data_IF_680395737561
#
_entry.id   IF_680395737561
#
_cell.length_a   1.000
_cell.length_b   1.000
_cell.length_c   1.000
_cell.angle_alpha   90.00
_cell.angle_beta   90.00
_cell.angle_gamma   90.00
#
_symmetry.space_group_name_H-M   'P 1'
#
loop_
_entity.id
_entity.type
_entity.pdbx_description
1 polymer ?
#
# COMPACT_ATOMS: atom_id res chain seq x y z
N UNK A 1 62.89 6.62 -37.86
CA UNK A 1 61.75 5.50 -38.63
C UNK A 1 61.14 4.62 -37.99
N UNK A 2 59.69 6.13 -36.82
CA UNK A 2 59.11 5.63 -36.10
C UNK A 2 57.71 5.14 -36.68
N UNK A 3 57.43 4.12 -36.43
CA UNK A 3 55.70 3.92 -36.44
C UNK A 3 55.07 4.31 -35.45
N UNK A 4 53.62 4.68 -36.00
CA UNK A 4 52.63 5.36 -35.21
C UNK A 4 52.37 4.45 -33.82
N UNK A 5 52.07 5.11 -32.97
CA UNK A 5 50.78 4.63 -31.73
C UNK A 5 49.53 4.38 -32.12
N UNK A 6 49.27 2.78 -31.40
CA UNK A 6 47.58 2.53 -31.86
C UNK A 6 47.23 2.64 -30.51
N UNK A 7 46.28 3.62 -30.23
CA UNK A 7 45.66 3.68 -28.82
C UNK A 7 44.62 2.76 -28.59
N UNK A 8 43.98 2.42 -27.54
CA UNK A 8 42.74 1.82 -27.05
C UNK A 8 41.82 1.19 -28.29
N UNK A 9 41.22 0.01 -27.63
CA UNK A 9 40.38 -1.01 -27.53
C UNK A 9 39.45 -0.76 -27.09
N UNK A 10 38.77 0.33 -26.92
CA UNK A 10 37.58 1.29 -26.06
C UNK A 10 36.54 0.43 -25.53
N UNK A 11 35.56 0.47 -24.97
CA UNK A 11 34.61 -0.38 -23.89
C UNK A 11 33.63 -0.98 -25.45
N UNK A 12 33.39 -2.00 -25.30
CA UNK A 12 31.50 -2.19 -26.21
C UNK A 12 30.86 -1.76 -25.32
N UNK A 13 30.22 -0.45 -25.80
CA UNK A 13 28.83 0.11 -25.38
C UNK A 13 27.50 -0.75 -25.79
N UNK A 14 27.14 -1.09 -25.07
CA UNK A 14 25.64 -1.45 -25.69
C UNK A 14 25.01 -0.89 -26.47
N UNK A 15 24.64 -1.28 -27.82
CA UNK A 15 24.49 -0.74 -28.50
C UNK A 15 22.71 0.16 -28.41
N UNK A 16 22.61 1.70 -28.57
CA UNK A 16 21.67 2.32 -28.05
C UNK A 16 20.51 1.82 -28.92
N UNK A 17 19.40 1.10 -28.57
CA UNK A 17 18.29 1.02 -29.27
C UNK A 17 17.09 1.96 -29.04
N UNK A 18 16.37 2.35 -30.19
CA UNK A 18 15.33 3.35 -29.61
C UNK A 18 14.45 3.42 -28.45
N UNK A 19 14.40 1.97 -28.19
CA UNK A 19 13.59 1.87 -26.69
C UNK A 19 14.62 1.95 -25.70
N UNK A 20 15.80 1.45 -25.31
CA UNK A 20 16.78 1.55 -24.64
C UNK A 20 17.01 3.61 -24.56
N UNK A 21 16.79 4.28 -25.34
CA UNK A 21 17.13 5.37 -25.26
C UNK A 21 15.80 6.34 -24.50
N UNK A 22 14.39 5.38 -24.52
CA UNK A 22 13.22 5.99 -24.55
C UNK A 22 13.11 5.46 -22.69
N UNK A 23 13.51 4.24 -22.50
CA UNK A 23 13.59 4.06 -20.87
C UNK A 23 14.97 4.94 -20.09
N UNK A 24 15.84 5.19 -20.81
CA UNK A 24 16.83 6.36 -20.15
C UNK A 24 15.96 7.37 -19.68
N UNK A 25 15.97 8.44 -20.90
CA UNK A 25 14.75 9.21 -20.65
C UNK A 25 13.90 9.18 -19.21
N UNK A 26 13.11 8.02 -19.17
CA UNK A 26 12.09 7.76 -17.70
C UNK A 26 12.75 7.85 -16.77
N UNK A 27 14.09 7.11 -16.92
CA UNK A 27 14.56 6.70 -15.49
C UNK A 27 15.72 8.26 -15.31
N UNK A 28 16.31 9.19 -16.47
CA UNK A 28 16.96 10.19 -16.19
C UNK A 28 16.22 11.15 -15.04
N UNK A 29 15.49 11.00 -14.43
CA UNK A 29 15.03 12.35 -13.13
C UNK A 29 15.35 11.42 -12.29
N UNK A 30 14.75 10.27 -12.38
CA UNK A 30 15.32 9.33 -10.81
C UNK A 30 17.00 8.90 -10.63
N UNK A 31 17.77 8.90 -11.72
CA UNK A 31 18.94 8.92 -11.29
C UNK A 31 19.78 10.12 -11.24
N UNK A 32 19.24 11.24 -11.82
CA UNK A 32 19.70 12.62 -11.50
C UNK A 32 19.42 12.70 -9.87
N UNK A 33 18.68 12.36 -9.55
CA UNK A 33 17.98 12.82 -8.04
C UNK A 33 18.53 11.68 -6.81
N UNK A 34 18.99 10.55 -7.48
CA UNK A 34 20.03 9.40 -6.52
C UNK A 34 18.72 9.18 -6.07
N UNK A 35 17.44 8.78 -6.68
CA UNK A 35 16.05 7.93 -5.78
C UNK A 35 15.85 7.24 -6.75
N UNK A 36 16.82 6.55 -7.77
CA UNK A 36 16.81 5.43 -8.31
C UNK A 36 16.86 4.30 -7.44
N UNK A 37 18.35 4.69 -6.85
CA UNK A 37 19.20 3.51 -5.83
C UNK A 37 18.19 2.92 -4.70
N UNK A 38 17.36 4.08 -4.37
CA UNK A 38 16.49 3.83 -2.80
C UNK A 38 15.18 2.75 -3.87
N UNK A 39 15.18 2.66 -5.03
CA UNK A 39 14.24 1.96 -5.62
C UNK A 39 14.49 0.59 -5.31
N UNK A 40 16.13 0.19 -6.11
CA UNK A 40 16.50 -0.47 -6.37
C UNK A 40 17.41 -1.32 -5.10
N UNK A 41 17.10 -0.49 -4.38
CA UNK A 41 17.43 -0.97 -2.53
C UNK A 41 16.19 -1.43 -2.18
N UNK A 42 15.12 -0.81 -2.13
CA UNK A 42 13.56 -1.45 -1.81
C UNK A 42 13.16 -2.81 -2.75
N UNK A 43 13.69 -2.84 -4.12
CA UNK A 43 13.39 -4.03 -4.60
C UNK A 43 14.17 -5.22 -4.39
N UNK A 44 15.60 -4.97 -4.28
CA UNK A 44 16.24 -5.73 -3.74
C UNK A 44 16.07 -6.31 -1.78
N UNK A 45 15.10 -5.52 -1.25
CA UNK A 45 14.65 -6.20 -0.05
C UNK A 45 13.36 -6.88 -0.27
N UNK A 46 12.70 -6.69 -1.74
CA UNK A 46 11.60 -6.86 -1.48
C UNK A 46 11.83 -8.72 -2.33
N UNK A 47 13.10 -8.82 -3.20
CA UNK A 47 13.25 -10.20 -3.73
C UNK A 47 13.69 -10.66 -2.32
N UNK A 48 14.68 -10.03 -1.40
CA UNK A 48 15.27 -10.94 -0.33
C UNK A 48 14.11 -11.14 0.71
N UNK A 49 13.14 -10.92 0.59
CA UNK A 49 11.86 -11.22 1.48
C UNK A 49 10.72 -12.80 0.35
N UNK A 50 11.00 -12.55 -0.70
CA UNK A 50 10.52 -12.83 -1.33
C UNK A 50 11.28 -14.64 -1.43
N UNK A 51 12.39 -14.36 -1.47
CA UNK A 51 13.32 -15.88 -1.57
C UNK A 51 13.17 -16.08 0.12
N UNK A 52 13.06 -15.68 1.00
CA UNK A 52 12.62 -15.95 2.41
C UNK A 52 11.19 -16.72 2.55
N UNK A 53 10.40 -16.29 1.87
CA UNK A 53 8.94 -16.95 1.60
C UNK A 53 8.99 -18.43 1.21
N UNK A 54 7.97 -19.65 2.42
CA UNK A 54 8.11 -20.26 1.61
C UNK A 54 6.51 -21.13 1.15
N UNK A 55 6.07 -21.76 0.89
CA UNK A 55 4.59 -22.04 0.31
C UNK A 55 3.49 -21.48 1.41
N UNK A 56 3.93 -22.08 2.72
CA UNK A 56 2.99 -22.01 3.82
C UNK A 56 2.84 -20.19 4.14
N UNK A 57 3.83 -19.82 4.09
CA UNK A 57 3.52 -18.18 4.66
C UNK A 57 3.16 -17.30 3.27
N UNK A 58 3.21 -17.86 2.01
CA UNK A 58 2.63 -16.85 0.90
C UNK A 58 1.08 -17.26 1.28
N UNK A 59 0.60 -18.96 1.38
CA UNK A 59 -0.87 -18.71 2.19
C UNK A 59 -1.41 -18.36 2.82
N UNK A 60 -0.63 -17.92 3.94
CA UNK A 60 -0.80 -17.27 5.09
C UNK A 60 -1.00 -15.43 4.92
N UNK A 61 -0.58 -15.07 4.04
CA UNK A 61 0.01 -13.61 3.39
C UNK A 61 -1.25 -13.96 2.67
N UNK A 62 -1.68 -14.93 1.18
CA UNK A 62 -3.01 -14.41 0.67
C UNK A 62 -3.91 -14.76 1.65
N UNK A 63 -4.59 -15.18 3.02
CA UNK A 63 -4.88 -15.27 3.46
C UNK A 63 -5.48 -14.22 4.40
N UNK A 64 -4.22 -13.18 4.59
CA UNK A 64 -4.44 -12.03 5.73
C UNK A 64 -4.62 -10.94 4.68
N UNK A 65 -4.17 -10.88 3.53
CA UNK A 65 -5.09 -9.34 2.14
C UNK A 65 -6.07 -9.79 2.17
N UNK A 66 -6.69 -11.44 2.02
CA UNK A 66 -8.16 -11.80 1.94
C UNK A 66 -9.19 -11.58 2.70
N UNK A 67 -8.38 -11.36 4.33
CA UNK A 67 -9.68 -11.09 5.35
C UNK A 67 -9.05 -10.09 5.64
N UNK A 68 -8.35 -9.20 5.35
CA UNK A 68 -7.76 -7.81 5.24
C UNK A 68 -8.46 -6.82 4.37
N UNK A 69 -8.66 -7.27 3.43
CA UNK A 69 -9.20 -6.23 2.25
C UNK A 69 -10.84 -6.29 2.40
N UNK A 70 -11.76 -7.65 2.68
CA UNK A 70 -13.02 -8.21 3.70
C UNK A 70 -13.51 -7.28 4.12
N UNK A 71 -12.53 -7.12 5.18
CA UNK A 71 -12.34 -6.32 6.56
C UNK A 71 -12.89 -4.83 5.94
N UNK A 72 -11.83 -4.26 5.16
CA UNK A 72 -11.87 -2.65 4.55
C UNK A 72 -13.23 -3.25 3.73
N UNK A 73 -13.47 -3.36 2.86
CA UNK A 73 -14.44 -3.59 2.33
C UNK A 73 -15.97 -3.90 3.10
N UNK A 74 -16.44 -4.53 3.76
CA UNK A 74 -17.11 -4.32 5.17
C UNK A 74 -17.44 -3.25 5.54
N UNK A 75 -16.37 -2.53 5.99
CA UNK A 75 -16.65 -1.18 6.75
C UNK A 75 -16.77 0.18 5.98
N UNK A 76 -15.57 0.00 4.57
CA UNK A 76 -16.44 0.74 3.40
C UNK A 76 -17.96 1.13 3.16
N UNK A 77 -18.28 -0.26 2.75
CA UNK A 77 -19.46 -0.31 2.17
C UNK A 77 -20.45 0.50 3.53
N UNK A 78 -20.40 -0.06 5.14
CA UNK A 78 -21.10 0.42 6.23
C UNK A 78 -21.43 1.78 6.07
N UNK A 79 -20.07 2.93 5.87
CA UNK A 79 -19.62 3.99 5.55
C UNK A 79 -20.41 4.54 4.64
N UNK A 80 -20.43 3.61 3.44
CA UNK A 80 -20.95 4.26 2.29
C UNK A 80 -22.75 4.35 2.70
N UNK A 81 -23.20 3.35 3.27
CA UNK A 81 -24.23 3.38 3.34
C UNK A 81 -25.00 4.86 4.33
N UNK A 82 -24.51 4.33 5.34
CA UNK A 82 -25.05 5.51 6.89
C UNK A 82 -24.69 6.97 6.19
N UNK A 83 -23.54 7.14 5.35
CA UNK A 83 -23.49 8.64 4.13
C UNK A 83 -24.90 8.76 3.72
N UNK A 84 -24.76 7.57 3.23
CA UNK A 84 -26.25 7.83 2.33
C UNK A 84 -27.92 8.25 2.88
N UNK A 85 -27.80 7.28 4.18
CA UNK A 85 -29.30 7.73 4.61
C UNK A 85 -28.83 8.93 5.54
N UNK A 86 -27.53 9.61 6.43
CA UNK A 86 -27.55 10.70 6.77
C UNK A 86 -27.83 11.38 5.73
N UNK A 87 -27.59 11.84 4.65
CA UNK A 87 -27.50 12.70 3.62
C UNK A 87 -28.95 12.56 3.36
N UNK A 88 -29.53 11.59 3.41
CA UNK A 88 -31.22 11.70 3.05
C UNK A 88 -32.11 12.33 3.98
N UNK A 89 -31.49 12.20 5.23
CA UNK A 89 -32.35 12.77 6.46
C UNK A 89 -32.25 14.48 6.05
N UNK A 90 -33.49 15.62 6.08
CA UNK A 90 -33.79 16.81 5.56
C UNK A 90 -33.58 17.33 6.74
N UNK A 91 -33.56 17.18 8.39
CA UNK A 91 -32.92 17.48 9.18
C UNK A 91 -31.68 18.02 10.18
N UNK A 92 -30.80 19.05 10.07
CA UNK A 92 -29.40 19.04 11.08
C UNK A 92 -29.46 18.48 11.74
N UNK A 93 -29.24 17.02 12.39
CA UNK A 93 -29.22 16.52 13.80
C UNK A 93 -28.36 17.12 14.58
N UNK A 94 -29.57 17.34 15.63
CA UNK A 94 -28.68 18.10 16.91
C UNK A 94 -28.21 17.08 17.76
N UNK A 95 -27.56 17.55 18.82
CA UNK A 95 -27.48 16.41 19.81
C UNK A 95 -28.33 15.57 20.68
N UNK A 96 -29.17 16.30 20.25
CA UNK A 96 -30.38 15.00 21.08
C UNK A 96 -30.38 14.02 20.18
N UNK A 97 -30.28 14.38 18.90
CA UNK A 97 -30.58 13.40 17.87
C UNK A 97 -29.25 12.52 17.78
N UNK A 98 -28.45 12.50 18.32
CA UNK A 98 -27.26 11.97 18.43
C UNK A 98 -27.28 11.06 19.55
N UNK A 99 -27.54 11.68 20.60
CA UNK A 99 -28.05 10.71 21.94
C UNK A 99 -28.69 9.34 22.06
N UNK A 100 -29.61 10.06 21.17
CA UNK A 100 -31.26 8.75 20.30
C UNK A 100 -30.76 7.77 19.52
N UNK A 101 -29.76 7.71 18.66
CA UNK A 101 -29.05 7.08 17.99
C UNK A 101 -27.93 6.05 18.76
N UNK A 102 -27.47 6.92 19.94
CA UNK A 102 -26.36 5.93 20.68
C UNK A 102 -27.34 4.98 21.72
N UNK A 103 -28.55 5.36 21.76
CA UNK A 103 -29.30 4.53 22.60
C UNK A 103 -30.00 3.43 21.52
N UNK A 104 -29.69 3.81 20.15
CA UNK A 104 -30.58 2.71 19.26
C UNK A 104 -29.54 1.22 19.25
N UNK A 105 -30.51 -0.19 19.18
CA UNK A 105 -30.09 -1.42 19.89
C UNK A 105 -28.87 -1.54 18.77
N UNK A 106 -28.51 -1.56 17.80
CA UNK A 106 -27.66 -1.91 16.77
C UNK A 106 -26.58 -0.87 16.73
N UNK A 107 -26.17 0.15 16.81
CA UNK A 107 -25.48 1.54 17.70
C UNK A 107 -24.76 0.57 18.89
N UNK A 108 -25.69 0.43 19.94
CA UNK A 108 -25.16 -0.43 21.33
C UNK A 108 -24.30 -1.29 21.33
N UNK A 109 -25.14 -2.29 20.67
CA UNK A 109 -23.94 -3.47 19.78
C UNK A 109 -22.92 -3.30 19.48
N UNK A 110 -22.84 -1.96 18.16
CA UNK A 110 -21.35 -1.61 17.47
C UNK A 110 -20.41 -1.20 18.63
N UNK A 111 -21.04 -0.80 19.44
CA UNK A 111 -19.94 0.48 20.33
C UNK A 111 -19.76 -0.76 21.41
N UNK A 112 -20.27 -1.67 21.92
CA UNK A 112 -19.71 -2.47 22.86
C UNK A 112 -19.17 -3.73 22.26
N UNK A 113 -18.64 -3.95 20.80
CA UNK A 113 -17.76 -4.49 20.18
C UNK A 113 -17.07 -3.73 19.91
N UNK A 114 -16.65 -2.82 19.80
CA UNK A 114 -15.77 -1.37 19.92
C UNK A 114 -14.71 -1.74 21.08
N UNK A 115 -15.76 -1.49 22.42
CA UNK A 115 -15.15 -1.16 24.02
C UNK A 115 -14.55 -2.94 23.90
N UNK A 116 -15.25 -3.40 23.54
CA UNK A 116 -14.90 -4.95 23.81
C UNK A 116 -13.30 -5.24 22.93
N UNK A 117 -13.23 -4.82 21.78
CA UNK A 117 -12.07 -5.18 21.22
C UNK A 117 -10.92 -4.57 21.59
N UNK A 118 -11.48 -2.87 21.95
CA UNK A 118 -10.36 -2.36 22.91
C UNK A 118 -9.50 -3.03 24.12
N UNK A 119 -10.54 -3.51 25.00
CA UNK A 119 -10.49 -4.67 25.97
C UNK A 119 -9.82 -5.64 25.98
N UNK A 120 -9.83 -6.07 25.26
CA UNK A 120 -9.03 -7.59 24.47
C UNK A 120 -7.67 -6.80 23.97
N UNK A 121 -7.37 -6.03 23.46
CA UNK A 121 -5.92 -5.51 23.06
C UNK A 121 -5.21 -4.62 23.94
N UNK A 122 -5.91 -4.35 25.17
CA UNK A 122 -5.73 -3.84 26.49
C UNK A 122 -5.12 -4.78 27.42
N UNK A 123 -5.89 -6.04 27.38
CA UNK A 123 -5.14 -7.19 27.97
C UNK A 123 -3.95 -8.07 27.42
N UNK A 124 -3.64 -7.52 26.76
CA UNK A 124 -2.42 -7.99 25.67
C UNK A 124 -1.63 -7.50 25.83
N UNK A 125 -1.41 -5.98 25.95
CA UNK A 125 -0.50 -5.10 26.32
C UNK A 125 -0.05 -5.59 27.65
#
# INVERSE_FOLDING_TARGET
>A
MNPPDGNAAGADGIPATPGLNNLMEKLQPLIDNGRLDNLVDLLSLVSDTVDLLDAAMVEKLAQLFENGTAAIWTVSNAVRVAKAEVSAQSSASGILALLKLLNEEDTRKGVAVALKTLNVIGRQL
#
